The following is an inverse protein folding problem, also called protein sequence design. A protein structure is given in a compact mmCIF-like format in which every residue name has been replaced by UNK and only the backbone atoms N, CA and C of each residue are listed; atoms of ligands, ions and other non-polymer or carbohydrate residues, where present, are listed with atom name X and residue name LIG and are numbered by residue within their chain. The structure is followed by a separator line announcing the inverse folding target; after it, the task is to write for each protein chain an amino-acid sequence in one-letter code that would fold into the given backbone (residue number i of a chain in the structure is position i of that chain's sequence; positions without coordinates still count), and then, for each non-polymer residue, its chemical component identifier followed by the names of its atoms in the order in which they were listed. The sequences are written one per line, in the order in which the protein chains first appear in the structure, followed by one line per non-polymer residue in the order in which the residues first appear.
data_IF_737135157383
#
_entry.id   IF_737135157383
#
_cell.length_a   1.000
_cell.length_b   1.000
_cell.length_c   1.000
_cell.angle_alpha   90.00
_cell.angle_beta   90.00
_cell.angle_gamma   90.00
#
_symmetry.space_group_name_H-M   'P 1'
#
loop_
_entity.id
_entity.type
_entity.pdbx_description
1 polymer ?
#
# COMPACT_ATOMS: atom_id res chain seq x y z
N UNK A 1 26.71 -17.88 -24.88
CA UNK A 1 25.80 -19.22 -24.12
C UNK A 1 24.52 -19.22 -24.72
N UNK A 2 23.91 -20.22 -25.10
CA UNK A 2 22.57 -20.66 -25.77
C UNK A 2 21.53 -21.22 -25.16
N UNK A 3 20.51 -20.63 -24.44
CA UNK A 3 19.48 -20.93 -23.85
C UNK A 3 17.90 -21.36 -24.52
N UNK A 4 17.37 -22.62 -24.33
CA UNK A 4 15.80 -22.41 -25.13
C UNK A 4 14.63 -22.21 -23.82
N UNK A 5 13.75 -21.63 -24.10
CA UNK A 5 12.82 -21.66 -23.50
C UNK A 5 11.31 -22.04 -24.24
N UNK A 6 10.77 -22.81 -23.82
CA UNK A 6 9.66 -24.08 -24.66
C UNK A 6 8.62 -22.98 -24.16
N UNK A 7 7.34 -22.68 -25.06
CA UNK A 7 5.96 -22.47 -25.08
C UNK A 7 5.46 -22.88 -25.80
N UNK A 8 3.86 -23.52 -25.57
CA UNK A 8 2.65 -24.10 -26.34
C UNK A 8 2.45 -23.37 -28.16
N UNK A 9 3.21 -22.19 -28.60
CA UNK A 9 3.25 -22.01 -29.73
C UNK A 9 4.56 -21.51 -29.99
N UNK A 10 5.34 -22.48 -30.72
CA UNK A 10 7.05 -22.42 -30.97
C UNK A 10 7.87 -21.97 -30.46
N UNK A 11 9.46 -22.18 -30.70
CA UNK A 11 10.44 -21.62 -29.83
C UNK A 11 10.60 -20.31 -30.77
N UNK A 12 10.86 -19.02 -29.97
CA UNK A 12 11.53 -17.67 -30.71
C UNK A 12 12.86 -17.93 -30.01
N UNK A 13 13.90 -17.91 -30.75
CA UNK A 13 15.27 -17.35 -30.19
C UNK A 13 15.87 -15.74 -30.26
N UNK A 14 15.55 -15.08 -28.93
CA UNK A 14 15.96 -13.43 -28.81
C UNK A 14 17.54 -13.30 -28.64
N UNK A 15 17.97 -12.97 -29.34
CA UNK A 15 19.65 -12.75 -29.43
C UNK A 15 19.82 -11.04 -28.85
N UNK A 16 19.94 -11.06 -27.17
CA UNK A 16 20.11 -9.76 -26.46
C UNK A 16 21.17 -9.49 -26.31
N UNK A 17 21.96 -8.76 -26.36
CA UNK A 17 23.21 -8.21 -25.13
C UNK A 17 23.58 -8.31 -23.78
N UNK A 18 24.50 -8.87 -23.23
CA UNK A 18 24.73 -9.26 -21.98
C UNK A 18 24.31 -7.83 -20.86
N UNK A 19 24.48 -6.77 -21.57
CA UNK A 19 24.06 -5.24 -21.57
C UNK A 19 22.65 -5.10 -21.31
N UNK A 20 22.14 -5.16 -22.26
CA UNK A 20 20.46 -5.56 -21.92
C UNK A 20 19.96 -6.71 -21.32
N UNK A 21 20.19 -7.45 -20.94
CA UNK A 21 20.03 -8.65 -20.18
C UNK A 21 20.31 -8.43 -18.45
N UNK A 22 21.18 -7.73 -18.32
CA UNK A 22 21.39 -6.63 -17.09
C UNK A 22 20.35 -5.52 -16.63
N UNK A 23 20.30 -5.12 -17.78
CA UNK A 23 19.22 -4.08 -17.38
C UNK A 23 17.54 -4.82 -17.22
N UNK A 24 17.10 -5.63 -17.81
CA UNK A 24 15.94 -6.15 -17.65
C UNK A 24 16.30 -7.06 -15.61
N UNK A 25 17.14 -7.30 -15.54
CA UNK A 25 17.70 -7.75 -13.67
C UNK A 25 17.30 -6.78 -13.28
N UNK A 26 18.19 -5.14 -13.83
CA UNK A 26 17.80 -4.10 -12.61
C UNK A 26 16.49 -3.63 -12.78
N UNK A 27 15.42 -3.92 -13.70
CA UNK A 27 13.97 -4.22 -12.90
C UNK A 27 13.95 -4.84 -11.93
N UNK A 28 14.66 -4.70 -10.72
CA UNK A 28 14.11 -5.43 -9.50
C UNK A 28 13.77 -4.71 -8.65
N UNK A 29 12.23 -4.49 -8.73
CA UNK A 29 11.45 -4.15 -7.93
C UNK A 29 10.21 -5.20 -8.20
N UNK A 30 10.41 -6.12 -7.48
CA UNK A 30 9.84 -7.56 -7.62
C UNK A 30 8.10 -6.86 -7.10
N UNK A 31 7.11 -7.33 -8.15
CA UNK A 31 6.02 -7.76 -7.32
C UNK A 31 6.42 -9.11 -7.38
N UNK A 32 6.38 -9.77 -6.33
CA UNK A 32 5.68 -11.37 -5.88
C UNK A 32 3.98 -11.46 -6.39
N UNK A 33 3.52 -12.03 -7.05
CA UNK A 33 2.46 -12.09 -7.91
C UNK A 33 1.67 -12.49 -6.80
N UNK A 34 1.71 -12.56 -5.24
CA UNK A 34 0.58 -13.06 -4.40
C UNK A 34 -0.01 -12.27 -3.63
N UNK A 35 0.17 -10.89 -3.68
CA UNK A 35 -0.23 -9.82 -2.51
C UNK A 35 -0.48 -8.60 -2.94
N UNK A 36 -0.77 -8.08 -4.01
CA UNK A 36 -0.24 -6.47 -4.44
C UNK A 36 -1.20 -5.73 -5.24
N UNK A 37 -1.60 -4.95 -4.34
CA UNK A 37 -3.23 -4.05 -5.01
C UNK A 37 -2.74 -3.29 -3.99
N UNK A 38 -1.76 -3.32 -2.79
CA UNK A 38 -0.92 -2.51 -1.70
C UNK A 38 -0.18 -2.02 -2.47
N UNK A 39 1.27 -2.70 -3.10
CA UNK A 39 2.36 -2.34 -2.71
C UNK A 39 2.98 -1.42 -3.51
N UNK A 40 2.23 -0.84 -4.79
CA UNK A 40 2.31 0.42 -5.67
C UNK A 40 2.12 2.08 -4.59
N UNK A 41 1.28 1.33 -3.89
CA UNK A 41 1.04 2.92 -2.61
C UNK A 41 2.00 3.53 -2.06
N UNK A 42 2.78 4.86 -2.49
CA UNK A 42 3.33 5.19 -1.31
C UNK A 42 2.46 5.56 0.05
N UNK A 43 3.73 5.04 1.46
CA UNK A 43 2.69 5.66 2.25
C UNK A 43 2.30 6.79 2.65
N UNK A 44 2.47 7.90 1.87
CA UNK A 44 2.04 9.20 1.59
C UNK A 44 0.63 9.07 0.95
N UNK A 45 0.12 8.26 -0.17
CA UNK A 45 -1.05 7.83 -0.73
C UNK A 45 -1.53 6.88 -0.05
N UNK A 46 -1.04 6.32 1.13
CA UNK A 46 -2.15 5.48 2.20
C UNK A 46 -2.78 6.25 2.93
N UNK A 47 -1.91 7.23 3.22
CA UNK A 47 -2.02 8.02 4.25
C UNK A 47 -2.99 9.13 3.60
N UNK A 48 -3.24 9.52 2.37
CA UNK A 48 -4.47 9.92 1.51
C UNK A 48 -5.59 9.38 1.48
N UNK A 49 -5.16 8.37 0.91
CA UNK A 49 -6.44 7.54 1.11
C UNK A 49 -7.46 6.80 2.16
N UNK A 50 -6.51 6.67 3.31
CA UNK A 50 -7.06 6.73 4.95
C UNK A 50 -7.84 8.17 5.10
N UNK A 51 -7.32 9.03 4.94
CA UNK A 51 -7.64 10.51 4.94
C UNK A 51 -9.12 10.51 4.48
N UNK A 52 -9.00 10.77 3.24
CA UNK A 52 -10.34 10.77 2.32
C UNK A 52 -11.35 9.38 3.03
N UNK A 53 -11.16 8.21 2.99
CA UNK A 53 -12.17 7.68 3.60
C UNK A 53 -12.77 7.87 5.21
N UNK A 54 -11.82 8.06 5.91
CA UNK A 54 -12.00 8.69 7.27
C UNK A 54 -12.83 9.77 7.17
N UNK A 55 -12.81 10.69 6.47
CA UNK A 55 -13.17 11.60 6.09
C UNK A 55 -14.88 11.69 6.16
N UNK A 56 -15.18 10.66 5.20
CA UNK A 56 -16.53 9.93 4.54
C UNK A 56 -17.15 9.45 5.74
N UNK A 57 -16.45 8.43 6.43
CA UNK A 57 -17.13 7.81 7.26
C UNK A 57 -17.36 8.34 8.86
N UNK A 58 -16.35 9.26 9.32
CA UNK A 58 -15.90 10.21 10.25
C UNK A 58 -16.37 9.59 11.77
N UNK A 59 -15.49 8.85 11.93
CA UNK A 59 -15.50 7.65 13.28
C UNK A 59 -15.48 8.40 13.72
N UNK A 60 -16.39 8.44 15.16
CA UNK A 60 -16.33 9.24 16.30
C UNK A 60 -15.35 9.04 17.72
N UNK A 61 -15.13 7.42 17.54
CA UNK A 61 -13.92 6.82 18.34
C UNK A 61 -12.65 6.42 18.09
N UNK A 62 -11.52 6.41 18.72
CA UNK A 62 -10.79 5.57 18.12
C UNK A 62 -10.44 4.26 17.69
N UNK A 63 -11.28 3.38 18.57
CA UNK A 63 -11.84 1.78 18.19
C UNK A 63 -12.46 1.90 16.54
N UNK A 64 -12.95 2.63 16.41
CA UNK A 64 -13.71 3.38 15.42
C UNK A 64 -12.65 3.60 14.15
N UNK A 65 -12.04 4.46 14.41
CA UNK A 65 -10.66 4.60 13.37
C UNK A 65 -9.83 3.57 13.24
N UNK A 66 -9.92 2.85 13.72
CA UNK A 66 -8.79 1.43 13.48
C UNK A 66 -9.34 0.47 13.04
N UNK A 67 -10.48 -0.14 13.30
CA UNK A 67 -11.60 -0.89 12.49
C UNK A 67 -12.07 -0.26 11.29
N UNK A 68 -11.94 1.38 10.98
CA UNK A 68 -11.96 1.47 9.61
C UNK A 68 -10.70 1.36 8.75
N UNK A 69 -9.51 1.59 9.91
CA UNK A 69 -8.79 1.51 8.56
C UNK A 69 -8.25 -0.03 8.43
N UNK A 70 -8.35 -1.01 9.43
CA UNK A 70 -8.14 -2.20 9.04
C UNK A 70 -9.41 -2.49 7.75
N UNK A 71 -10.49 -2.27 7.71
CA UNK A 71 -11.46 -2.81 6.90
C UNK A 71 -11.15 -2.12 5.59
N UNK A 72 -10.44 -1.01 5.59
CA UNK A 72 -10.12 -0.44 4.20
C UNK A 72 -8.72 -1.15 3.82
N UNK A 73 -8.24 -1.82 4.24
CA UNK A 73 -7.02 -2.71 3.58
C UNK A 73 -7.05 -3.80 3.95
N UNK A 74 -8.36 -4.59 4.62
CA UNK A 74 -8.60 -6.01 4.55
C UNK A 74 -8.40 -6.34 3.21
N UNK A 75 -9.18 -5.95 2.08
CA UNK A 75 -9.12 -6.63 0.64
C UNK A 75 -7.94 -6.13 -0.28
N UNK A 76 -6.40 -5.86 0.48
CA UNK A 76 -5.87 -5.29 -0.40
C UNK A 76 -4.34 -5.83 0.56
N UNK A 77 -4.98 -6.91 1.14
CA UNK A 77 -3.35 -7.61 1.34
C UNK A 77 -3.51 -7.64 3.39
N UNK A 78 -4.60 -6.99 4.12
CA UNK A 78 -4.12 -6.55 5.39
C UNK A 78 -3.41 -5.38 5.85
N UNK A 79 -3.44 -4.79 6.63
CA UNK A 79 -2.64 -3.96 7.52
C UNK A 79 -2.35 -4.95 8.88
N UNK A 80 -1.30 -4.42 9.44
CA UNK A 80 -0.68 -4.93 11.07
C UNK A 80 -1.17 -3.89 11.88
N UNK A 81 -0.96 -3.88 12.87
CA UNK A 81 -1.41 -3.13 14.46
C UNK A 81 -0.50 -1.90 14.70
N UNK A 82 0.49 -2.03 13.89
CA UNK A 82 2.02 -1.42 14.01
C UNK A 82 1.87 -0.50 12.79
N UNK A 83 1.61 -0.72 11.81
CA UNK A 83 1.34 -0.09 10.15
C UNK A 83 -0.10 1.24 10.48
N UNK A 84 -1.40 0.63 11.13
CA UNK A 84 -1.96 1.16 11.66
C UNK A 84 -1.83 2.56 12.32
N UNK A 85 -1.09 2.70 13.69
CA UNK A 85 -0.65 3.02 14.72
C UNK A 85 0.68 4.35 13.71
N UNK A 86 1.14 3.53 12.95
CA UNK A 86 1.79 4.98 11.81
C UNK A 86 1.16 5.41 11.20
N UNK A 87 0.16 4.75 10.45
CA UNK A 87 -1.12 5.91 10.05
C UNK A 87 -1.81 6.81 10.33
N UNK A 88 -2.07 6.17 11.80
CA UNK A 88 -2.78 7.25 12.90
C UNK A 88 -1.63 8.31 13.32
N UNK A 89 -0.98 7.75 13.49
CA UNK A 89 0.45 8.71 14.16
C UNK A 89 0.20 9.96 12.89
N UNK A 90 0.65 9.88 11.46
CA UNK A 90 1.02 10.76 10.53
C UNK A 90 -0.56 11.43 10.11
N UNK A 91 -1.62 10.97 10.40
CA UNK A 91 -2.68 11.53 10.28
C UNK A 91 -3.01 12.76 11.54
N UNK A 92 -2.51 12.53 12.79
CA UNK A 92 -2.53 13.38 13.42
C UNK A 92 -1.38 14.52 13.27
N UNK A 93 -0.46 13.71 13.10
CA UNK A 93 0.27 15.16 12.29
C UNK A 93 0.26 16.29 11.65
N UNK A 94 -0.71 15.72 10.32
CA UNK A 94 -1.34 16.18 9.32
C UNK A 94 -2.51 17.31 9.83
N UNK A 95 -2.52 17.14 11.07
CA UNK A 95 -3.56 17.60 11.79
C UNK A 95 -5.38 17.73 11.52
N UNK A 96 -4.91 16.23 11.01
CA UNK A 96 -6.66 15.64 10.27
C UNK A 96 -7.25 15.47 11.24
N UNK A 97 -7.22 14.84 12.33
CA UNK A 97 -8.04 14.76 13.41
C UNK A 97 -7.26 14.91 14.69
N UNK A 98 -7.92 14.82 15.98
CA UNK A 98 -6.96 14.75 17.35
C UNK A 98 -7.99 13.84 17.70
N UNK A 99 -7.20 13.02 19.11
CA UNK A 99 -8.03 11.82 19.25
C UNK A 99 -7.50 12.10 20.73
N UNK A 100 -8.69 12.75 21.89
CA UNK A 100 -8.74 12.96 22.61
C UNK A 100 -8.62 11.96 24.05
N UNK A 101 -8.37 12.23 25.25
CA UNK A 101 -8.20 11.36 26.35
C UNK A 101 -8.96 10.09 26.80
N UNK A 102 -10.41 10.48 26.29
CA UNK A 102 -11.58 10.43 26.49
C UNK A 102 -11.69 8.90 25.15
N UNK A 103 -11.00 8.70 24.37
CA UNK A 103 -10.92 7.98 23.04
C UNK A 103 -11.68 8.96 22.11
N UNK A 104 -12.52 10.00 22.40
CA UNK A 104 -12.72 10.53 21.13
C UNK A 104 -12.36 10.79 20.31
N UNK A 105 -12.69 10.86 19.21
CA UNK A 105 -11.98 11.30 17.75
C UNK A 105 -12.76 12.94 17.37
N UNK A 106 -11.83 14.30 16.87
CA UNK A 106 -12.42 15.24 16.92
C UNK A 106 -11.74 15.60 15.77
N UNK A 107 -12.60 15.32 14.40
CA UNK A 107 -11.87 15.79 12.97
C UNK A 107 -12.01 17.53 13.13
N UNK A 108 -10.26 18.29 12.59
CA UNK A 108 -9.84 19.44 12.64
C UNK A 108 -10.02 19.40 11.03
N UNK A 109 -10.77 19.50 10.62
CA UNK A 109 -11.66 20.15 9.47
C UNK A 109 -11.80 21.36 9.19
N UNK A 110 -11.01 22.21 8.26
CA UNK A 110 -11.24 23.66 8.26
C UNK A 110 -11.30 23.22 6.56
#
# INVERSE_FOLDING_TARGET
MKKIGTTTTGNFIIEVTKEEYDALLQTNDQPDASQAKAKGMSHSELVTYAADRLRKLAPKRRDGVIRSIEAMFQFNGGITAAEIEKLVASLQKRKFFAITADGKVSYLGT
#
